data_IF_643972451389
#
_entry.id   IF_643972451389
#
_cell.length_a   1.000
_cell.length_b   1.000
_cell.length_c   1.000
_cell.angle_alpha   90.00
_cell.angle_beta   90.00
_cell.angle_gamma   90.00
#
_symmetry.space_group_name_H-M   'P 1'
#
loop_
_entity.id
_entity.type
_entity.pdbx_description
1 polymer ?
#
# COMPACT_ATOMS: atom_id res chain seq x y z
N UNK A 1 75.56 -27.91 -15.86
CA UNK A 1 74.62 -27.31 -16.31
C UNK A 1 73.28 -27.29 -15.43
N UNK A 2 73.51 -26.68 -14.64
CA UNK A 2 71.93 -26.73 -14.08
C UNK A 2 70.90 -25.74 -13.97
N UNK A 3 70.05 -26.49 -14.44
CA UNK A 3 68.58 -26.06 -14.59
C UNK A 3 67.90 -25.66 -13.28
N UNK A 4 67.52 -24.36 -13.38
CA UNK A 4 66.70 -24.09 -11.80
C UNK A 4 65.14 -23.88 -12.32
N UNK A 5 64.66 -24.27 -12.34
CA UNK A 5 62.79 -24.34 -12.43
C UNK A 5 62.22 -23.13 -11.44
N UNK A 6 61.74 -22.41 -11.74
CA UNK A 6 60.94 -21.32 -11.38
C UNK A 6 59.54 -22.03 -11.25
N UNK A 7 58.90 -21.95 -9.97
CA UNK A 7 57.48 -22.37 -10.10
C UNK A 7 56.99 -21.31 -9.77
N UNK A 8 56.04 -20.84 -10.83
CA UNK A 8 54.82 -19.54 -10.22
C UNK A 8 53.48 -19.98 -9.72
N UNK A 9 53.47 -19.68 -8.52
CA UNK A 9 52.25 -20.42 -7.60
C UNK A 9 51.64 -18.92 -7.87
N UNK A 10 50.07 -18.84 -8.68
CA UNK A 10 49.00 -17.71 -9.05
C UNK A 10 48.77 -17.96 -7.62
N UNK A 11 48.25 -17.01 -6.94
CA UNK A 11 47.54 -16.53 -6.10
C UNK A 11 46.34 -16.31 -6.56
N UNK A 12 45.19 -17.17 -6.53
CA UNK A 12 43.60 -16.74 -7.08
C UNK A 12 42.90 -15.93 -5.55
N UNK A 13 43.38 -14.45 -5.83
CA UNK A 13 42.22 -13.56 -5.04
C UNK A 13 40.67 -14.31 -5.18
N UNK A 14 40.02 -14.67 -4.67
CA UNK A 14 38.47 -14.84 -4.64
C UNK A 14 38.06 -13.52 -4.11
N UNK A 15 37.42 -12.77 -4.44
CA UNK A 15 36.98 -11.64 -4.15
C UNK A 15 35.40 -11.84 -3.52
N UNK A 16 35.59 -11.67 -2.53
CA UNK A 16 33.77 -12.09 -2.07
C UNK A 16 33.29 -10.89 -1.55
N UNK A 17 32.67 -10.60 -3.03
CA UNK A 17 31.41 -9.19 -2.69
C UNK A 17 30.54 -9.35 -1.86
N UNK A 18 30.24 -9.50 -1.01
CA UNK A 18 29.01 -9.74 -0.33
C UNK A 18 28.41 -8.46 -0.47
N UNK A 19 27.27 -8.99 -1.53
CA UNK A 19 25.91 -7.99 -1.55
C UNK A 19 25.28 -7.85 0.01
N UNK A 20 25.78 -6.90 0.67
CA UNK A 20 24.73 -6.35 1.62
C UNK A 20 23.60 -6.14 0.96
N UNK A 21 22.65 -6.54 1.88
CA UNK A 21 21.29 -6.22 0.76
C UNK A 21 21.06 -4.62 1.76
N UNK A 22 21.01 -3.53 0.81
CA UNK A 22 20.48 -2.41 1.32
C UNK A 22 19.37 -2.45 2.23
N UNK A 23 19.94 -2.09 3.75
CA UNK A 23 18.73 -1.88 4.33
C UNK A 23 18.36 -0.81 4.07
N UNK A 24 16.57 -0.90 4.00
CA UNK A 24 15.82 0.16 3.91
C UNK A 24 16.10 1.30 4.36
N UNK A 25 15.76 2.43 3.83
CA UNK A 25 16.59 3.76 4.32
C UNK A 25 15.29 4.50 5.16
N UNK A 26 15.50 5.22 6.28
CA UNK A 26 14.24 5.77 6.96
C UNK A 26 13.30 6.63 5.92
N UNK A 27 11.77 6.41 6.00
CA UNK A 27 11.10 7.52 5.31
C UNK A 27 9.70 7.30 5.95
N UNK A 28 8.87 8.69 5.75
CA UNK A 28 7.38 8.54 6.22
C UNK A 28 6.76 8.53 5.30
N UNK A 29 5.22 7.79 4.84
CA UNK A 29 4.37 8.51 3.90
C UNK A 29 2.88 8.52 4.77
N UNK A 30 1.65 9.53 4.08
CA UNK A 30 0.63 9.21 4.61
C UNK A 30 -0.13 8.49 3.59
N UNK A 31 -1.07 7.99 4.16
CA UNK A 31 -2.09 6.86 3.95
C UNK A 31 -3.46 7.55 3.92
N UNK A 32 -4.16 7.74 2.99
CA UNK A 32 -5.61 8.25 2.90
C UNK A 32 -6.67 7.46 2.43
N UNK A 33 -7.49 7.16 2.95
CA UNK A 33 -8.91 6.02 2.80
C UNK A 33 -10.10 6.29 3.24
N UNK A 34 -11.00 5.96 2.23
CA UNK A 34 -12.66 5.61 2.65
C UNK A 34 -12.92 7.71 3.15
N UNK A 35 -12.59 8.08 1.62
CA UNK A 35 -12.89 9.47 1.29
C UNK A 35 -14.42 9.99 1.75
N UNK A 36 -14.69 9.33 0.69
CA UNK A 36 -16.19 9.38 0.31
C UNK A 36 -16.88 10.92 0.13
N UNK A 37 -16.21 11.31 -1.26
CA UNK A 37 -16.75 12.99 -1.35
C UNK A 37 -17.69 12.65 -2.08
N UNK A 38 -18.54 13.25 -1.69
CA UNK A 38 -20.26 13.85 -1.94
C UNK A 38 -20.49 15.38 -2.34
N UNK A 39 -21.30 15.70 -3.17
CA UNK A 39 -22.15 17.15 -3.31
C UNK A 39 -22.25 17.56 -1.90
N UNK A 40 -22.64 17.06 -0.50
CA UNK A 40 -23.23 17.34 0.60
C UNK A 40 -21.78 16.72 1.89
N UNK A 41 -22.29 17.27 3.12
CA UNK A 41 -21.55 17.12 3.85
C UNK A 41 -19.99 17.49 3.68
N UNK A 42 -19.26 17.20 4.59
CA UNK A 42 -17.87 17.45 5.53
C UNK A 42 -16.59 16.84 4.58
N UNK A 43 -16.89 15.83 3.83
CA UNK A 43 -16.14 14.64 3.47
C UNK A 43 -14.83 15.36 2.78
N UNK A 44 -15.58 16.37 1.41
CA UNK A 44 -14.43 17.16 0.73
C UNK A 44 -13.33 18.39 1.32
N UNK A 45 -13.85 18.77 2.39
CA UNK A 45 -13.44 19.24 3.47
C UNK A 45 -12.45 18.49 4.47
N UNK A 46 -12.98 17.69 5.04
CA UNK A 46 -12.18 16.96 5.81
C UNK A 46 -11.02 16.47 4.54
N UNK A 47 -10.79 16.38 3.28
CA UNK A 47 -9.92 15.84 2.51
C UNK A 47 -9.08 17.05 2.37
N UNK A 48 -9.62 18.11 2.19
CA UNK A 48 -8.48 19.29 2.22
C UNK A 48 -8.20 20.03 3.12
N UNK A 49 -8.49 19.33 4.36
CA UNK A 49 -7.76 19.70 5.31
C UNK A 49 -6.46 18.58 5.89
N UNK A 50 -7.07 17.37 5.32
CA UNK A 50 -5.67 16.25 5.40
C UNK A 50 -4.57 16.56 4.47
N UNK A 51 -4.83 17.09 3.17
CA UNK A 51 -3.93 17.51 2.16
C UNK A 51 -3.32 18.65 2.41
N UNK A 52 -3.58 19.74 3.16
CA UNK A 52 -2.92 20.94 3.76
C UNK A 52 -1.91 20.18 4.87
N UNK A 53 -2.71 19.32 5.76
CA UNK A 53 -1.94 19.26 7.21
C UNK A 53 -0.52 17.85 6.29
N UNK A 54 -0.77 17.54 5.67
CA UNK A 54 0.40 16.58 4.60
C UNK A 54 1.26 17.34 4.27
N UNK A 55 0.91 18.84 3.82
CA UNK A 55 1.83 19.70 2.78
C UNK A 55 2.18 20.50 3.63
N UNK A 56 1.98 20.61 5.41
CA UNK A 56 2.94 21.61 6.03
C UNK A 56 3.57 20.62 7.14
N UNK A 57 3.46 19.06 7.05
CA UNK A 57 4.15 17.95 7.69
C UNK A 57 5.19 17.39 7.26
N UNK A 58 6.59 17.92 7.74
CA UNK A 58 7.71 17.72 7.11
C UNK A 58 8.09 16.26 6.86
N UNK A 59 9.02 15.40 5.76
CA UNK A 59 9.32 14.07 5.81
C UNK A 59 8.53 13.67 5.44
N UNK A 60 7.19 13.79 4.72
CA UNK A 60 6.45 12.70 4.19
C UNK A 60 7.05 13.10 2.81
N UNK A 61 7.33 11.32 2.22
CA UNK A 61 8.23 11.52 0.50
C UNK A 61 6.93 10.98 0.16
N UNK A 62 5.87 10.62 0.13
CA UNK A 62 4.60 10.24 -0.86
C UNK A 62 3.47 10.04 -0.07
N UNK A 63 2.43 10.04 -0.99
CA UNK A 63 1.02 9.27 -0.33
C UNK A 63 0.32 8.18 -1.23
N UNK A 64 -0.17 7.17 -0.28
CA UNK A 64 -0.82 6.37 -0.50
C UNK A 64 -2.78 6.81 -0.63
N UNK A 65 -3.61 5.95 -1.16
CA UNK A 65 -4.68 6.66 -1.72
C UNK A 65 -5.58 5.07 -2.06
N UNK A 66 -5.96 4.33 -0.87
CA UNK A 66 -6.27 3.14 -0.83
C UNK A 66 -7.97 3.27 -0.86
N UNK A 67 -8.87 3.60 -1.94
CA UNK A 67 -9.68 3.93 -2.41
C UNK A 67 -11.33 4.35 -1.71
N UNK A 68 -12.28 4.54 -2.28
CA UNK A 68 -13.17 4.77 -1.54
C UNK A 68 -13.65 6.22 -1.21
N UNK A 69 -13.04 6.72 -2.59
CA UNK A 69 -12.58 8.30 -2.58
C UNK A 69 -13.77 9.47 -3.14
N UNK A 70 -14.90 8.44 -3.19
CA UNK A 70 -16.40 9.12 -3.37
C UNK A 70 -17.20 8.43 -2.99
N UNK A 71 -18.43 8.58 -2.44
CA UNK A 71 -19.90 8.09 -2.28
C UNK A 71 -20.59 7.39 -2.99
N UNK A 72 -20.31 7.72 -4.16
CA UNK A 72 -21.45 7.24 -5.50
C UNK A 72 -20.64 6.46 -6.75
N UNK A 73 -19.57 6.81 -6.73
CA UNK A 73 -18.55 6.49 -7.74
C UNK A 73 -18.54 6.97 -8.78
N UNK A 74 -19.00 8.54 -8.85
CA UNK A 74 -19.25 9.33 -10.26
C UNK A 74 -18.59 9.97 -10.45
N UNK A 75 -18.59 10.35 -11.33
CA UNK A 75 -17.33 11.05 -12.36
C UNK A 75 -16.93 12.50 -11.95
N UNK A 76 -17.74 13.05 -11.85
CA UNK A 76 -18.14 14.30 -11.35
C UNK A 76 -17.20 14.90 -9.53
N UNK A 77 -17.73 13.64 -8.57
CA UNK A 77 -17.25 13.85 -7.56
C UNK A 77 -15.79 13.26 -7.79
N UNK A 78 -14.88 12.35 -8.29
CA UNK A 78 -13.29 11.88 -9.19
C UNK A 78 -12.47 12.31 -9.67
N UNK A 79 -13.24 13.61 -10.37
CA UNK A 79 -12.88 14.99 -10.65
C UNK A 79 -12.24 15.67 -10.13
N UNK A 80 -13.08 16.04 -8.80
CA UNK A 80 -13.11 17.02 -7.66
C UNK A 80 -12.15 16.49 -7.01
N UNK A 81 -12.11 15.09 -6.51
CA UNK A 81 -10.98 14.68 -5.66
C UNK A 81 -9.54 14.56 -6.32
N UNK A 82 -9.78 14.14 -7.70
CA UNK A 82 -8.21 14.34 -8.35
C UNK A 82 -7.31 15.74 -8.36
N UNK A 83 -8.87 16.50 -8.35
CA UNK A 83 -8.23 18.18 -8.38
C UNK A 83 -7.24 18.85 -7.03
N UNK A 84 -8.24 17.62 -6.12
CA UNK A 84 -8.00 18.01 -4.58
C UNK A 84 -6.10 17.59 -4.50
N UNK A 85 -6.25 16.26 -4.80
CA UNK A 85 -5.30 15.47 -4.28
C UNK A 85 -3.29 16.49 -5.50
N UNK A 86 -4.30 16.97 -6.37
CA UNK A 86 -3.30 17.87 -7.01
C UNK A 86 -2.31 18.63 -6.40
N UNK A 87 -2.77 19.42 -5.57
CA UNK A 87 -2.57 20.24 -4.68
C UNK A 87 -1.52 19.92 -3.58
N UNK A 88 -1.22 18.77 -3.52
CA UNK A 88 -0.35 17.74 -2.37
C UNK A 88 1.33 17.85 -3.00
N UNK A 89 1.94 18.15 -2.61
CA UNK A 89 3.37 18.84 -2.76
C UNK A 89 4.11 17.26 -2.84
N UNK A 90 3.63 16.38 -2.88
CA UNK A 90 4.57 15.36 -2.92
C UNK A 90 3.76 14.37 -3.91
N UNK A 91 4.42 13.20 -4.52
CA UNK A 91 3.87 12.38 -5.07
C UNK A 91 2.50 11.31 -4.51
N UNK A 92 1.42 11.48 -4.89
CA UNK A 92 0.15 10.23 -4.58
C UNK A 92 0.15 8.99 -5.53
N UNK A 93 -0.09 7.82 -5.32
CA UNK A 93 -0.52 6.63 -5.77
C UNK A 93 -1.88 6.22 -5.14
N UNK A 94 -2.56 5.41 -6.24
CA UNK A 94 -4.14 5.55 -5.82
C UNK A 94 -4.44 3.96 -6.68
N UNK A 95 -5.31 3.49 -5.72
CA UNK A 95 -6.51 2.74 -5.84
C UNK A 95 -7.69 3.04 -6.15
N UNK A 96 -8.98 2.11 -6.60
CA UNK A 96 -10.15 1.97 -6.37
C UNK A 96 -10.43 1.08 -5.32
N UNK A 97 -11.73 1.85 -4.65
CA UNK A 97 -12.35 1.33 -3.78
C UNK A 97 -13.69 0.67 -4.13
N UNK A 98 -14.43 -0.24 -3.67
CA UNK A 98 -15.58 -0.85 -3.85
C UNK A 98 -16.60 1.09 -4.51
N UNK A 99 -17.16 1.83 -4.01
CA UNK A 99 -17.64 2.95 -4.50
C UNK A 99 -17.17 3.73 -5.53
N UNK A 100 -15.74 2.97 -6.51
CA UNK A 100 -15.44 3.29 -7.68
C UNK A 100 -15.89 1.94 -7.97
N UNK A 101 -16.15 0.88 -8.11
CA UNK A 101 -16.09 -0.09 -8.72
C UNK A 101 -17.44 -0.80 -8.56
N UNK A 102 -18.36 -1.32 -7.34
CA UNK A 102 -19.52 -1.56 -7.18
C UNK A 102 -20.79 -0.81 -7.03
N UNK A 103 -20.43 0.70 -6.73
CA UNK A 103 -21.46 1.41 -6.89
C UNK A 103 -21.47 2.51 -7.85
N UNK A 104 -20.56 2.45 -9.02
CA UNK A 104 -20.23 3.33 -10.28
C UNK A 104 -21.37 2.95 -11.21
N UNK A 105 -21.82 3.84 -11.59
CA UNK A 105 -22.53 3.79 -12.74
C UNK A 105 -21.44 2.72 -14.32
N UNK A 106 -20.41 3.46 -13.98
CA UNK A 106 -19.31 3.01 -15.10
C UNK A 106 -18.27 1.64 -14.59
N UNK A 107 -19.13 0.94 -13.67
CA UNK A 107 -17.89 0.39 -12.49
C UNK A 107 -17.06 1.05 -12.85
N UNK A 108 -15.68 0.61 -12.69
CA UNK A 108 -14.16 0.89 -12.64
C UNK A 108 -13.63 1.75 -13.90
N UNK A 109 -14.45 2.14 -15.06
CA UNK A 109 -14.07 2.84 -15.72
C UNK A 109 -13.82 3.88 -16.23
N UNK A 110 -14.81 4.33 -15.23
CA UNK A 110 -14.68 5.92 -15.29
C UNK A 110 -13.11 6.83 -14.29
N UNK A 111 -13.01 5.57 -13.18
CA UNK A 111 -11.51 5.89 -12.59
C UNK A 111 -10.44 5.11 -12.58
N UNK A 112 -10.30 4.34 -13.65
CA UNK A 112 -9.49 4.12 -14.55
C UNK A 112 -9.15 5.74 -15.53
N UNK A 113 -9.88 5.84 -16.92
CA UNK A 113 -9.70 6.93 -17.06
C UNK A 113 -9.23 7.97 -16.31
N UNK A 114 -9.61 8.09 -15.40
CA UNK A 114 -9.24 9.80 -14.39
C UNK A 114 -7.95 9.86 -14.14
N UNK A 115 -7.92 8.73 -13.58
CA UNK A 115 -6.14 8.16 -12.33
C UNK A 115 -5.59 7.06 -13.48
N UNK A 116 -5.93 6.79 -14.75
CA UNK A 116 -4.43 6.29 -15.51
C UNK A 116 -4.60 5.07 -14.83
N UNK A 117 -5.24 4.10 -14.72
CA UNK A 117 -5.08 2.87 -13.89
C UNK A 117 -6.08 2.40 -12.63
N UNK A 118 -5.70 0.61 -12.25
CA UNK A 118 -6.79 0.80 -11.31
C UNK A 118 -4.97 0.11 -10.30
N UNK A 119 -4.31 0.62 -10.85
CA UNK A 119 -2.88 -0.77 -10.28
C UNK A 119 -1.81 0.53 -10.23
N UNK A 120 -1.21 0.46 -9.56
CA UNK A 120 0.50 0.87 -9.78
C UNK A 120 1.60 0.14 -8.73
N UNK A 121 2.35 0.61 -9.33
CA UNK A 121 4.08 -0.04 -8.87
C UNK A 121 4.80 1.06 -9.06
N UNK A 122 5.46 1.21 -7.33
CA UNK A 122 6.95 2.05 -7.12
C UNK A 122 8.05 1.50 -6.44
N UNK A 123 8.99 1.87 -6.54
CA UNK A 123 10.28 1.59 -5.12
C UNK A 123 10.53 2.64 -4.68
N UNK A 124 10.85 2.41 -3.36
CA UNK A 124 11.38 3.79 -2.44
C UNK A 124 12.24 3.16 -1.31
N UNK A 125 13.17 3.29 -1.15
CA UNK A 125 14.43 3.23 -0.20
C UNK A 125 14.62 1.93 -0.25
N UNK A 126 14.53 1.22 -1.10
CA UNK A 126 14.68 -0.18 -0.98
C UNK A 126 13.51 -1.04 -0.94
N UNK A 127 12.18 -0.41 -0.66
CA UNK A 127 10.97 -1.28 -0.65
C UNK A 127 10.29 -1.16 -1.83
N UNK A 128 9.56 -1.92 -2.46
CA UNK A 128 8.67 -2.37 -3.47
C UNK A 128 7.03 -2.02 -2.61
N UNK A 129 6.63 -1.15 -3.56
CA UNK A 129 5.09 -0.88 -3.39
C UNK A 129 3.84 -1.56 -4.31
N UNK A 130 3.30 -2.55 -4.57
CA UNK A 130 2.51 -2.67 -5.61
C UNK A 130 1.08 -2.86 -4.81
N UNK A 131 -0.11 -1.86 -5.50
CA UNK A 131 -1.19 -1.18 -5.40
C UNK A 131 -1.87 -1.98 -6.58
N UNK A 132 -3.18 -2.83 -5.89
CA UNK A 132 -4.00 -3.67 -7.13
C UNK A 132 -5.53 -2.84 -6.79
N UNK A 133 -6.60 -3.10 -7.56
CA UNK A 133 -8.25 -3.83 -7.54
C UNK A 133 -8.07 -4.63 -6.68
N UNK A 134 -9.13 -4.38 -5.54
CA UNK A 134 -9.88 -5.67 -4.99
C UNK A 134 -11.72 -5.40 -4.40
N UNK A 135 -11.97 -4.48 -5.28
CA UNK A 135 -13.29 -4.28 -5.41
C UNK A 135 -14.24 -5.29 -6.42
N UNK A 136 -15.10 -5.19 -6.11
CA UNK A 136 -15.90 -6.31 -7.50
C UNK A 136 -16.35 -5.53 -8.60
N UNK A 137 -16.53 -5.83 -9.99
CA UNK A 137 -17.05 -5.80 -10.66
C UNK A 137 -18.77 -5.81 -10.91
N UNK A 138 -19.15 -6.36 -9.97
CA UNK A 138 -20.76 -6.47 -9.64
C UNK A 138 -20.89 -6.00 -8.60
N UNK A 139 -22.24 -5.54 -8.72
CA UNK A 139 -22.73 -4.33 -7.92
C UNK A 139 -23.49 -5.60 -6.41
N UNK A 140 -23.48 -6.70 -6.73
CA UNK A 140 -24.10 -7.82 -5.34
C UNK A 140 -23.01 -8.69 -5.23
N UNK A 141 -21.59 -8.39 -5.75
CA UNK A 141 -20.60 -9.38 -5.18
C UNK A 141 -19.99 -8.84 -3.96
N UNK A 142 -19.18 -9.69 -3.47
CA UNK A 142 -18.00 -9.23 -2.45
C UNK A 142 -16.99 -9.07 -3.00
N UNK A 143 -16.05 -8.39 -3.17
CA UNK A 143 -14.56 -8.02 -3.18
C UNK A 143 -14.13 -9.12 -4.23
N UNK A 144 -13.45 -8.85 -5.08
CA UNK A 144 -12.78 -10.14 -6.03
C UNK A 144 -11.60 -9.34 -6.47
N UNK A 145 -10.34 -10.05 -5.99
CA UNK A 145 -9.15 -9.59 -7.44
C UNK A 145 -9.33 -10.36 -8.71
N UNK A 146 -9.21 -9.47 -9.78
CA UNK A 146 -9.38 -10.29 -11.12
C UNK A 146 -8.07 -11.18 -11.29
N UNK A 147 -7.77 -12.37 -12.33
CA UNK A 147 -7.24 -13.29 -12.54
C UNK A 147 -6.01 -12.52 -13.41
N UNK A 148 -6.12 -10.97 -13.93
CA UNK A 148 -5.12 -10.35 -14.41
C UNK A 148 -4.27 -9.93 -13.55
N UNK A 149 -5.41 -9.36 -12.43
CA UNK A 149 -4.39 -8.84 -11.28
C UNK A 149 -3.06 -9.61 -10.30
N UNK A 150 -4.25 -10.65 -9.94
CA UNK A 150 -3.06 -12.16 -9.49
C UNK A 150 -1.83 -12.08 -10.63
N UNK A 151 -2.44 -12.50 -11.45
CA UNK A 151 -1.12 -12.62 -12.96
C UNK A 151 0.14 -11.35 -13.00
N UNK A 152 -0.28 -10.29 -12.81
CA UNK A 152 0.17 -8.77 -12.81
C UNK A 152 1.36 -8.93 -11.66
N UNK A 153 0.55 -9.21 -10.42
CA UNK A 153 1.54 -9.15 -9.05
C UNK A 153 2.41 -10.29 -9.04
N UNK A 154 1.89 -11.71 -9.27
CA UNK A 154 2.95 -12.71 -9.31
C UNK A 154 4.43 -12.13 -10.30
N UNK A 155 4.00 -11.45 -11.80
CA UNK A 155 5.32 -11.33 -12.62
C UNK A 155 5.90 -10.49 -12.05
N UNK A 156 5.34 -9.20 -11.06
CA UNK A 156 5.98 -8.30 -10.53
C UNK A 156 7.10 -8.95 -9.17
N UNK A 157 6.59 -9.32 -8.80
CA UNK A 157 7.35 -9.87 -7.67
C UNK A 157 8.19 -10.67 -7.88
N UNK A 158 8.11 -11.81 -9.26
CA UNK A 158 9.31 -12.42 -9.54
C UNK A 158 10.30 -11.57 -9.99
N UNK A 159 9.92 -10.47 -10.93
CA UNK A 159 10.84 -9.98 -11.14
C UNK A 159 11.71 -8.59 -10.10
N UNK A 160 10.90 -8.85 -9.21
CA UNK A 160 11.89 -7.87 -7.95
C UNK A 160 12.73 -9.07 -7.02
N UNK A 161 12.39 -10.31 -7.26
CA UNK A 161 12.98 -11.25 -6.35
C UNK A 161 12.71 -11.47 -4.79
N UNK A 162 12.86 -13.04 -4.45
CA UNK A 162 12.29 -13.29 -3.07
C UNK A 162 12.67 -12.34 -2.01
N UNK A 163 14.20 -11.76 -1.85
CA UNK A 163 14.74 -11.07 -0.67
C UNK A 163 14.22 -9.64 -0.58
N UNK A 164 13.31 -8.56 -2.00
CA UNK A 164 13.30 -7.40 -1.94
C UNK A 164 11.78 -7.17 -0.85
N UNK A 165 11.88 -6.53 -0.20
CA UNK A 165 10.64 -6.66 0.82
C UNK A 165 9.59 -5.09 0.24
N UNK A 166 8.32 -6.19 0.27
CA UNK A 166 7.21 -5.88 -0.37
C UNK A 166 5.92 -5.39 0.85
N UNK A 167 5.74 -4.17 0.07
CA UNK A 167 4.04 -3.60 0.65
C UNK A 167 3.24 -3.77 -0.54
N UNK A 168 2.33 -4.07 -0.27
CA UNK A 168 0.91 -4.86 -1.23
C UNK A 168 -0.29 -3.80 -0.48
N UNK A 169 -0.56 -3.13 -1.43
CA UNK A 169 -2.20 -1.91 -1.24
C UNK A 169 -3.58 -2.48 -1.60
N UNK A 170 -4.52 -2.52 -1.25
CA UNK A 170 -5.54 -2.90 -1.95
C UNK A 170 -6.59 -1.86 -1.11
N UNK A 171 -7.52 -2.31 -1.15
CA UNK A 171 -8.84 -1.19 -0.64
C UNK A 171 -9.38 -2.37 0.52
N UNK A 172 -10.19 -3.43 0.15
CA UNK A 172 -10.69 -4.71 1.22
C UNK A 172 -9.98 -5.00 1.95
N UNK A 173 -10.34 -5.93 3.05
CA UNK A 173 -8.64 -6.41 3.92
C UNK A 173 -9.26 -7.81 2.99
N UNK A 174 -8.15 -8.69 2.97
CA UNK A 174 -8.58 -10.07 2.27
C UNK A 174 -8.83 -11.12 3.35
N UNK A 175 -9.86 -10.80 3.75
CA UNK A 175 -10.82 -11.98 4.61
C UNK A 175 -12.24 -12.37 3.76
N UNK A 176 -12.23 -13.79 4.54
CA UNK A 176 -13.13 -14.92 3.70
C UNK A 176 -14.86 -13.67 3.58
N UNK A 177 -15.15 -12.76 4.01
CA UNK A 177 -16.03 -12.07 4.24
C UNK A 177 -16.38 -10.92 3.52
N UNK A 178 -15.01 -11.03 2.68
CA UNK A 178 -14.86 -9.47 2.49
C UNK A 178 -14.19 -9.43 0.51
N UNK A 179 -13.63 -10.57 0.09
CA UNK A 179 -13.17 -10.56 -0.72
C UNK A 179 -13.03 -12.34 -0.72
N UNK A 180 -13.76 -12.83 -2.27
CA UNK A 180 -14.10 -14.35 -2.59
C UNK A 180 -13.01 -14.90 -2.22
N UNK A 181 -12.13 -14.65 -3.30
CA UNK A 181 -11.11 -15.15 -3.60
C UNK A 181 -9.53 -14.28 -2.96
N UNK A 182 -9.79 -14.27 -1.77
CA UNK A 182 -8.61 -13.86 -0.90
C UNK A 182 -7.29 -14.92 -0.53
N UNK A 183 -7.48 -16.08 -0.77
CA UNK A 183 -6.81 -16.99 -0.32
C UNK A 183 -5.65 -17.18 -1.91
N UNK A 184 -6.26 -17.04 -3.46
CA UNK A 184 -5.36 -17.58 -4.48
C UNK A 184 -4.64 -15.72 -4.60
N UNK A 185 -4.68 -14.78 -3.91
CA UNK A 185 -3.81 -13.75 -3.23
C UNK A 185 -2.76 -14.10 -2.53
N UNK A 186 -3.21 -14.75 -1.23
CA UNK A 186 -2.26 -15.01 -0.38
C UNK A 186 -1.28 -16.13 -1.04
N UNK A 187 -1.44 -16.98 -1.62
CA UNK A 187 -0.94 -18.12 -1.96
C UNK A 187 -0.38 -17.67 -3.01
N UNK A 188 -0.18 -16.65 -3.71
CA UNK A 188 0.32 -16.04 -4.85
C UNK A 188 1.96 -15.18 -4.23
N UNK A 189 1.48 -14.55 -3.47
CA UNK A 189 2.52 -13.77 -2.63
C UNK A 189 3.45 -14.27 -1.88
N UNK A 190 2.93 -15.49 -0.96
CA UNK A 190 3.22 -16.47 -0.04
C UNK A 190 5.09 -16.54 -0.05
N UNK A 191 5.43 -16.59 -1.40
CA UNK A 191 7.06 -17.35 -1.32
C UNK A 191 8.04 -16.05 -1.47
N UNK A 192 6.95 -14.67 -1.45
CA UNK A 192 8.21 -13.50 -1.75
C UNK A 192 7.96 -12.55 -0.21
N UNK A 193 9.14 -11.82 0.08
CA UNK A 193 9.46 -10.76 1.04
C UNK A 193 8.10 -10.17 1.31
N UNK A 194 6.88 -10.39 1.59
CA UNK A 194 6.01 -9.56 2.14
C UNK A 194 5.55 -9.13 3.69
N UNK A 195 6.01 -8.03 3.60
CA UNK A 195 5.76 -7.29 4.89
C UNK A 195 4.40 -6.72 5.61
N UNK A 196 3.83 -6.31 4.92
CA UNK A 196 2.37 -5.62 4.87
C UNK A 196 1.36 -5.70 3.94
N UNK A 197 -0.05 -5.85 4.11
CA UNK A 197 -1.06 -5.31 3.47
C UNK A 197 -1.68 -4.20 3.91
N UNK A 198 -2.02 -2.91 3.11
CA UNK A 198 -2.34 -1.84 3.45
C UNK A 198 -3.94 -1.47 2.64
N UNK A 199 -4.81 -1.14 3.63
CA UNK A 199 -6.18 -1.03 3.05
C UNK A 199 -6.84 -0.10 3.81
N UNK A 200 -8.17 -0.09 3.66
CA UNK A 200 -8.99 0.71 4.08
C UNK A 200 -10.48 -0.18 4.70
N UNK A 201 -11.57 0.40 3.51
CA UNK A 201 -13.43 -0.21 4.04
C UNK A 201 -13.58 -0.18 5.85
N UNK A 202 -13.28 -0.46 6.57
CA UNK A 202 -13.65 -0.66 8.01
C UNK A 202 -13.39 0.46 8.20
N UNK A 203 -13.44 1.84 7.86
CA UNK A 203 -13.37 3.26 8.32
C UNK A 203 -12.62 3.10 9.76
N UNK A 204 -11.68 2.06 10.46
CA UNK A 204 -10.81 2.32 11.60
C UNK A 204 -10.28 1.31 11.53
N UNK A 205 -8.90 2.14 12.35
CA UNK A 205 -7.86 1.28 12.32
C UNK A 205 -7.76 -0.20 12.83
N UNK A 206 -7.44 -1.31 12.34
CA UNK A 206 -6.98 -2.24 12.97
C UNK A 206 -6.23 -3.54 12.33
N UNK A 207 -5.65 -3.78 13.26
CA UNK A 207 -4.77 -5.05 12.57
C UNK A 207 -5.42 -6.51 12.24
N UNK A 208 -4.71 -7.04 10.92
CA UNK A 208 -5.20 -8.82 10.99
C UNK A 208 -4.10 -8.98 10.06
N UNK A 209 -4.39 -10.83 10.39
CA UNK A 209 -3.45 -11.84 9.90
C UNK A 209 -4.08 -12.03 8.66
N UNK A 210 -3.65 -12.05 7.46
CA UNK A 210 -3.86 -12.84 6.26
C UNK A 210 -3.26 -14.14 6.43
N UNK A 211 -3.72 -14.79 6.59
CA UNK A 211 -3.08 -16.66 6.31
C UNK A 211 -1.16 -16.15 6.75
N UNK A 212 -0.51 -15.48 8.01
CA UNK A 212 0.32 -15.33 8.55
C UNK A 212 0.88 -13.93 8.23
N UNK A 213 0.31 -13.49 7.07
CA UNK A 213 0.88 -12.02 6.94
C UNK A 213 0.38 -10.96 7.16
N UNK A 214 0.69 -9.80 7.74
CA UNK A 214 0.37 -8.75 7.98
C UNK A 214 -0.44 -7.63 7.43
N UNK A 215 -1.68 -7.75 8.02
CA UNK A 215 -2.55 -6.61 7.49
C UNK A 215 -2.69 -5.57 8.57
N UNK A 216 -3.11 -4.21 7.78
CA UNK A 216 -3.02 -2.97 8.32
C UNK A 216 -4.05 -2.41 7.85
N UNK A 217 -5.51 -2.24 8.53
CA UNK A 217 -6.88 -1.26 7.80
C UNK A 217 -6.43 -0.18 8.69
N UNK A 218 -6.88 0.81 7.76
CA UNK A 218 -6.31 2.09 8.22
C UNK A 218 -8.17 2.91 8.63
N UNK A 219 -7.79 4.17 9.47
CA UNK A 219 -9.10 5.01 9.92
C UNK A 219 -9.74 5.54 8.43
N UNK A 220 -11.11 5.56 8.33
CA UNK A 220 -11.26 6.84 7.32
C UNK A 220 -10.57 8.20 7.17
N UNK A 221 -10.88 8.82 6.38
CA UNK A 221 -10.58 10.16 6.21
C UNK A 221 -11.93 11.43 6.52
N UNK A 222 -12.91 10.83 6.92
CA UNK A 222 -14.16 11.31 7.61
C UNK A 222 -13.86 11.62 8.78
N UNK A 223 -14.25 12.85 9.23
CA UNK A 223 -14.68 12.84 10.76
C UNK A 223 -15.51 11.82 11.05
N UNK A 224 -16.43 11.43 10.90
CA UNK A 224 -17.73 10.50 11.32
C UNK A 224 -18.31 11.25 12.79
N UNK A 225 -17.95 10.47 13.70
CA UNK A 225 -18.60 11.08 15.42
C UNK A 225 -17.38 12.24 15.61
N UNK A 226 -16.02 12.21 15.03
CA UNK A 226 -14.95 13.28 15.57
C UNK A 226 -15.35 14.39 15.17
N UNK A 227 -14.86 15.46 15.90
CA UNK A 227 -15.26 17.09 15.50
C UNK A 227 -14.06 16.94 14.46
N UNK A 228 -13.49 16.40 13.57
CA UNK A 228 -12.45 16.68 12.59
C UNK A 228 -12.02 15.03 11.70
N UNK A 229 -12.13 15.23 10.45
CA UNK A 229 -11.52 14.06 10.04
C UNK A 229 -9.84 13.02 10.42
N UNK A 230 -9.01 12.65 9.48
CA UNK A 230 -7.82 12.65 9.64
C UNK A 230 -6.70 11.37 8.76
N UNK A 231 -6.33 10.99 8.71
CA UNK A 231 -5.42 9.63 7.55
C UNK A 231 -4.32 9.34 8.70
N UNK A 232 -3.65 8.31 7.87
CA UNK A 232 -2.55 7.47 9.20
C UNK A 232 -1.28 7.89 8.17
N UNK A 233 -0.34 7.81 9.11
CA UNK A 233 1.05 8.17 9.18
C UNK A 233 1.70 6.71 9.31
N UNK A 234 2.73 6.56 8.53
CA UNK A 234 3.13 5.51 8.29
C UNK A 234 4.79 5.87 8.42
N UNK A 235 5.70 5.30 9.47
CA UNK A 235 7.19 5.98 9.50
C UNK A 235 8.05 4.52 8.93
N UNK A 236 8.59 4.01 8.42
CA UNK A 236 9.72 2.75 7.95
C UNK A 236 11.03 3.08 8.63
N UNK A 237 11.60 1.68 9.06
CA UNK A 237 12.99 2.26 9.65
C UNK A 237 13.46 1.01 9.13
N UNK A 238 14.70 0.63 8.85
CA UNK A 238 15.53 -0.62 8.85
C UNK A 238 14.86 -1.72 9.71
N UNK A 239 14.53 -1.76 10.23
CA UNK A 239 13.85 -2.96 11.08
C UNK A 239 12.17 -3.05 11.65
N UNK A 240 11.92 -1.76 11.83
CA UNK A 240 10.39 -1.30 11.73
C UNK A 240 9.14 -0.55 10.91
N UNK A 241 8.06 -1.03 11.10
CA UNK A 241 6.95 -0.21 10.42
C UNK A 241 6.42 0.35 11.90
N UNK A 242 6.22 1.71 11.88
CA UNK A 242 5.52 2.08 12.53
C UNK A 242 4.24 3.08 12.04
N UNK A 243 3.20 2.79 12.75
CA UNK A 243 1.89 3.40 12.09
C UNK A 243 0.92 4.38 13.06
N UNK A 244 0.50 5.41 12.91
CA UNK A 244 -0.16 6.58 13.75
C UNK A 244 -1.04 6.84 13.46
N UNK A 245 -2.05 7.25 13.85
CA UNK A 245 -3.30 7.93 13.91
C UNK A 245 -3.25 9.43 13.69
N UNK A 246 -3.15 9.97 13.02
CA UNK A 246 -3.12 11.57 12.59
C UNK A 246 -4.68 12.29 12.46
N UNK A 247 -5.33 12.63 13.50
CA UNK A 247 -6.02 13.30 13.39
C UNK A 247 -5.89 14.81 13.16
N UNK A 248 -6.68 15.64 12.46
CA UNK A 248 -6.23 16.60 11.99
C UNK A 248 -6.37 18.27 13.17
N UNK A 249 -5.30 18.82 12.86
CA UNK A 249 -4.81 19.61 14.32
C UNK A 249 -4.42 19.20 15.84
N UNK A 250 -4.16 17.55 15.83
CA UNK A 250 -3.71 16.50 16.55
C UNK A 250 -1.90 16.32 16.77
N UNK A 251 -1.60 15.75 17.56
CA UNK A 251 -0.27 15.25 17.38
C UNK A 251 -0.81 13.51 17.14
N UNK A 252 0.29 12.91 16.03
CA UNK A 252 -0.08 11.37 15.52
C UNK A 252 -0.01 10.60 16.73
N UNK A 253 -0.91 9.79 16.70
CA UNK A 253 -0.97 8.47 17.79
C UNK A 253 -0.76 7.37 17.25
N UNK A 254 0.24 6.84 17.72
CA UNK A 254 1.18 5.55 17.89
C UNK A 254 -0.14 4.52 18.20
N UNK A 255 -0.71 3.72 17.07
CA UNK A 255 -1.50 2.60 17.80
C UNK A 255 -0.92 1.00 16.99
N UNK A 256 -0.01 0.90 15.64
CA UNK A 256 0.70 -0.17 15.55
C UNK A 256 1.98 -0.21 15.21
N UNK A 257 2.64 -1.58 15.53
CA UNK A 257 3.81 -1.08 15.26
C UNK A 257 4.70 -2.94 14.25
N UNK A 258 5.21 -2.86 13.51
CA UNK A 258 5.41 -4.46 12.81
C UNK A 258 7.10 -4.33 12.79
N UNK A 259 7.60 -5.50 13.23
CA UNK A 259 9.27 -5.42 12.78
C UNK A 259 9.26 -6.25 11.01
N UNK A 260 10.28 -5.57 10.83
CA UNK A 260 10.63 -5.93 9.45
C UNK A 260 12.22 -6.96 9.82
N UNK A 261 12.25 -7.35 10.50
CA UNK A 261 13.40 -8.10 10.65
C UNK A 261 12.85 -9.71 11.01
N UNK A 262 11.49 -9.97 11.47
CA UNK A 262 10.84 -10.94 11.92
C UNK A 262 9.68 -11.51 10.78
N UNK A 263 9.96 -12.51 10.29
CA UNK A 263 8.95 -13.02 9.33
C UNK A 263 7.84 -13.43 10.24
N UNK A 264 6.73 -12.54 9.63
CA UNK A 264 5.46 -12.87 10.55
C UNK A 264 4.42 -13.98 10.11
N UNK A 265 4.86 -14.75 9.11
CA UNK A 265 4.15 -16.05 8.42
C UNK A 265 5.13 -17.39 9.05
N UNK A 266 4.43 -18.19 9.46
CA UNK A 266 5.15 -18.98 9.88
C UNK A 266 5.64 -19.94 8.34
N UNK A 267 6.86 -20.37 8.09
CA UNK A 267 7.28 -21.38 6.40
C UNK A 267 6.65 -22.68 6.98
N UNK A 268 6.56 -23.27 7.98
CA UNK A 268 5.84 -24.66 8.01
C UNK A 268 4.50 -24.77 8.03
N UNK A 269 3.85 -23.81 7.56
CA UNK A 269 2.82 -23.90 6.71
C UNK A 269 2.48 -24.19 5.43
N UNK A 270 3.38 -24.50 4.71
CA UNK A 270 3.60 -24.47 2.98
C UNK A 270 3.66 -25.67 2.55
#
# INVERSE_FOLDING_TARGET
>A
MNRKVYTCIAFLFVVYTTIQAQAGGHFRFALLTDIHVTNKGTAFEDLQNSINQVNKTQGIDFVLVTGDITEEGDRASMKKVKTALGQLKVKYYIIPGNHETKWSESGVTDFGHIFGGERFKFEHKGFLFLGFNSGPLMRMADGHVVPQDITWLKDELKKAGKEKPVFLVTHYPLLKGDVDNWYDVTDAVRPFNIRAFMGGHYHKNQFFSYDGIPGIINRSNLRGKDPVGGYSVYEITPDSVFVYEQKIGEQPKKWCALSLTKPYYNAKGA
#
